data_IF_413083262827
#
_entry.id   IF_413083262827
#
_cell.length_a   1.000
_cell.length_b   1.000
_cell.length_c   1.000
_cell.angle_alpha   90.00
_cell.angle_beta   90.00
_cell.angle_gamma   90.00
#
_symmetry.space_group_name_H-M   'P 1'
#
loop_
_entity.id
_entity.type
_entity.pdbx_description
1 polymer ?
#
# COMPACT_ATOMS: atom_id res chain seq x y z
N UNK A 1 1.45 9.75 8.65
CA UNK A 1 1.19 8.77 7.75
C UNK A 1 2.83 8.13 7.49
N UNK A 2 3.58 9.08 6.93
CA UNK A 2 5.33 8.64 7.08
C UNK A 2 5.83 7.27 7.64
N UNK A 3 5.56 7.89 8.99
CA UNK A 3 6.30 6.60 10.16
C UNK A 3 5.06 5.66 10.15
N UNK A 4 3.98 5.32 9.80
CA UNK A 4 3.29 4.57 9.90
C UNK A 4 3.12 3.46 8.78
N UNK A 5 3.43 3.91 7.70
CA UNK A 5 4.09 3.30 6.49
C UNK A 5 5.52 2.73 6.75
N UNK A 6 6.68 3.58 7.41
CA UNK A 6 7.86 3.38 7.64
C UNK A 6 8.08 1.89 8.58
N UNK A 7 7.16 2.13 9.32
CA UNK A 7 6.81 1.32 10.66
C UNK A 7 6.52 -0.23 10.21
N UNK A 8 5.70 -0.35 9.45
CA UNK A 8 4.62 -1.30 8.46
C UNK A 8 5.88 -1.99 7.52
N UNK A 9 6.50 -1.10 6.76
CA UNK A 9 7.20 -1.79 6.00
C UNK A 9 8.61 -2.45 6.57
N UNK A 10 9.29 -2.10 7.50
CA UNK A 10 9.55 -2.21 8.71
C UNK A 10 9.41 -4.23 9.56
N UNK A 11 7.90 -3.75 9.99
CA UNK A 11 8.04 -5.24 9.80
C UNK A 11 7.55 -6.20 9.15
N UNK A 12 6.94 -5.77 7.63
CA UNK A 12 7.48 -6.93 6.45
C UNK A 12 8.88 -7.55 6.42
N UNK A 13 9.70 -6.54 6.40
CA UNK A 13 11.28 -6.90 6.02
C UNK A 13 11.68 -7.89 6.95
N UNK A 14 11.46 -7.76 8.46
CA UNK A 14 11.75 -8.63 9.36
C UNK A 14 11.72 -10.06 8.99
N UNK A 15 10.46 -10.24 8.40
CA UNK A 15 9.67 -11.66 8.39
C UNK A 15 9.17 -12.17 7.10
N UNK A 16 9.53 -11.43 6.26
CA UNK A 16 9.36 -11.96 4.63
C UNK A 16 9.44 -11.63 3.30
N UNK A 17 9.56 -10.12 3.10
CA UNK A 17 9.23 -9.39 1.82
C UNK A 17 10.06 -8.82 1.91
N UNK A 18 10.97 -8.13 0.92
CA UNK A 18 11.76 -6.88 0.49
C UNK A 18 11.20 -5.90 -0.44
N UNK A 19 11.47 -4.87 -0.58
CA UNK A 19 10.84 -3.54 -1.43
C UNK A 19 11.89 -3.44 -2.19
N UNK A 20 11.55 -3.97 -3.74
CA UNK A 20 12.58 -3.51 -4.62
C UNK A 20 12.25 -2.40 -6.02
N UNK A 21 12.82 -1.75 -6.42
CA UNK A 21 12.66 -0.17 -7.16
C UNK A 21 12.07 -0.69 -8.30
N UNK A 22 11.48 -1.84 -9.09
CA UNK A 22 10.77 -1.74 -10.61
C UNK A 22 9.45 -2.60 -9.95
N UNK A 23 8.61 -2.40 -10.80
CA UNK A 23 7.54 -3.06 -10.63
C UNK A 23 7.46 -3.89 -11.16
N UNK A 24 7.94 -4.61 -12.53
CA UNK A 24 8.12 -6.04 -13.03
C UNK A 24 9.18 -7.14 -11.91
N UNK A 25 9.67 -6.87 -11.08
CA UNK A 25 10.59 -7.49 -10.08
C UNK A 25 9.97 -7.90 -8.69
N UNK A 26 8.61 -7.21 -8.84
CA UNK A 26 8.02 -7.60 -7.45
C UNK A 26 7.21 -8.81 -7.67
N UNK A 27 6.85 -9.86 -6.96
CA UNK A 27 5.40 -10.48 -6.66
C UNK A 27 4.45 -10.02 -6.81
N UNK A 28 4.20 -8.86 -5.36
CA UNK A 28 2.58 -8.28 -5.27
C UNK A 28 3.44 -6.72 -5.36
N UNK A 29 2.10 -6.32 -5.30
CA UNK A 29 2.26 -4.15 -4.92
C UNK A 29 1.63 -4.12 -3.67
N UNK A 30 2.21 -3.29 -2.59
CA UNK A 30 1.95 -2.53 -1.55
C UNK A 30 1.61 -1.43 -1.70
N UNK A 31 0.55 -0.96 -0.99
CA UNK A 31 -0.03 -0.08 -1.61
C UNK A 31 -0.85 0.88 -0.08
N UNK A 32 -0.35 1.85 0.04
CA UNK A 32 -1.27 2.69 1.61
C UNK A 32 -1.86 3.52 1.43
N UNK A 33 -3.45 3.34 1.45
CA UNK A 33 -4.76 4.17 2.05
C UNK A 33 -4.71 4.67 3.13
N UNK A 34 -4.41 5.99 3.35
CA UNK A 34 -4.32 6.67 4.61
C UNK A 34 -6.14 6.84 4.34
N UNK A 35 -7.16 6.68 5.57
CA UNK A 35 -8.64 7.21 5.55
C UNK A 35 -8.53 8.76 6.02
N UNK A 36 -8.75 9.62 5.46
CA UNK A 36 -8.38 11.32 5.47
C UNK A 36 -10.04 11.90 5.44
N UNK A 37 -11.31 11.36 5.00
CA UNK A 37 -12.44 11.89 4.38
C UNK A 37 -13.19 10.66 4.99
N UNK A 38 -13.99 9.85 4.65
CA UNK A 38 -14.39 8.15 4.75
C UNK A 38 -14.10 7.03 3.91
N UNK A 39 -14.37 5.98 4.87
CA UNK A 39 -13.67 5.06 4.39
C UNK A 39 -14.18 4.79 3.26
N UNK A 40 -15.24 4.55 3.00
CA UNK A 40 -15.92 4.07 1.88
C UNK A 40 -15.20 4.75 0.44
N UNK A 41 -15.38 6.39 0.44
CA UNK A 41 -14.75 7.34 -0.15
C UNK A 41 -13.26 6.93 -0.71
N UNK A 42 -12.52 7.08 0.33
CA UNK A 42 -11.03 6.86 0.20
C UNK A 42 -10.55 5.67 -0.23
N UNK A 43 -11.50 4.37 -0.09
CA UNK A 43 -11.41 3.12 -1.12
C UNK A 43 -11.54 3.31 -1.99
N UNK A 44 -12.77 3.34 -2.62
CA UNK A 44 -13.59 3.60 -3.63
C UNK A 44 -11.83 4.58 -4.62
N UNK A 45 -11.80 5.59 -4.20
CA UNK A 45 -10.59 6.58 -4.61
C UNK A 45 -9.00 5.85 -4.65
N UNK A 46 -9.38 4.67 -3.90
CA UNK A 46 -7.96 3.82 -4.13
C UNK A 46 -7.98 2.57 -5.16
N UNK A 47 -9.29 2.24 -5.28
CA UNK A 47 -9.55 1.36 -6.13
C UNK A 47 -9.60 2.13 -7.52
N UNK A 48 -9.77 2.98 -7.77
CA UNK A 48 -9.76 3.29 -9.10
C UNK A 48 -8.42 3.95 -9.60
N UNK A 49 -7.98 4.31 -8.71
CA UNK A 49 -6.26 4.60 -8.59
C UNK A 49 -5.37 3.24 -9.03
N UNK A 50 -5.94 2.38 -8.70
CA UNK A 50 -5.51 0.38 -8.67
C UNK A 50 -5.45 0.11 -10.08
N UNK A 51 -7.23 0.62 -10.47
CA UNK A 51 -7.54 0.20 -11.67
C UNK A 51 -6.71 0.65 -12.92
N UNK A 52 -6.52 1.67 -12.88
CA UNK A 52 -5.66 2.71 -13.63
C UNK A 52 -4.13 2.29 -13.71
N UNK A 53 -3.49 2.06 -12.88
CA UNK A 53 -2.09 2.04 -12.64
C UNK A 53 -1.72 0.39 -12.88
N UNK A 54 -2.67 -0.49 -12.27
CA UNK A 54 -2.26 -1.92 -12.54
C UNK A 54 -2.64 -2.78 -13.66
N UNK A 55 -1.80 -2.43 -15.04
CA UNK A 55 -2.07 -2.79 -16.44
C UNK A 55 -2.19 -4.41 -16.40
N UNK A 56 -1.25 -4.68 -15.51
CA UNK A 56 -0.56 -6.47 -15.45
C UNK A 56 -1.61 -7.10 -14.29
N UNK A 57 -2.71 -6.62 -13.83
CA UNK A 57 -3.73 -7.49 -12.54
C UNK A 57 -2.45 -8.18 -11.47
N UNK A 58 -1.36 -7.32 -11.00
CA UNK A 58 -0.37 -7.76 -10.62
C UNK A 58 -0.95 -8.28 -8.68
N UNK A 59 -1.25 -8.83 -8.07
CA UNK A 59 -1.60 -9.16 -6.88
C UNK A 59 -1.27 -7.93 -6.16
N UNK A 60 -2.25 -7.06 -5.34
CA UNK A 60 -2.16 -5.51 -4.40
C UNK A 60 -2.42 -5.99 -2.73
N UNK A 61 -1.38 -5.83 -2.00
CA UNK A 61 -1.83 -5.61 -0.59
C UNK A 61 -2.54 -4.23 -0.57
N UNK A 62 -3.50 -3.79 0.41
CA UNK A 62 -3.66 -2.40 0.28
C UNK A 62 -3.93 -2.60 1.86
N UNK A 63 -2.76 -1.34 2.55
CA UNK A 63 -2.47 -1.26 3.92
C UNK A 63 -3.49 0.09 4.14
N UNK A 64 -5.36 -0.29 5.13
CA UNK A 64 -6.24 0.49 5.36
C UNK A 64 -6.02 1.57 6.32
N UNK A 65 -5.23 2.62 6.62
CA UNK A 65 -4.86 3.48 7.39
C UNK A 65 -5.82 4.01 7.94
N UNK A 66 -6.60 3.70 9.44
CA UNK A 66 -7.39 4.34 10.07
C UNK A 66 -7.10 5.46 11.42
N UNK A 67 -6.48 6.72 10.46
CA UNK A 67 -6.47 7.36 11.92
C UNK A 67 -7.45 7.24 13.97
N UNK A 68 -6.52 6.99 14.29
CA UNK A 68 -7.07 6.94 15.78
C UNK A 68 -5.97 7.13 16.88
N UNK A 69 -6.25 7.66 18.07
CA UNK A 69 -5.69 7.21 19.13
C UNK A 69 -5.96 6.25 20.20
N UNK A 70 -7.57 5.34 19.58
CA UNK A 70 -7.56 4.31 19.99
C UNK A 70 -7.24 3.03 20.03
N UNK A 71 -6.84 2.01 20.65
CA UNK A 71 -6.05 1.11 20.12
C UNK A 71 -7.28 -0.49 19.70
N UNK A 72 -8.21 -0.14 20.81
CA UNK A 72 -9.02 -1.18 20.11
C UNK A 72 -10.31 -0.33 19.42
N UNK A 73 -10.70 0.51 18.57
CA UNK A 73 -11.00 1.10 17.81
C UNK A 73 -11.83 0.18 17.19
N UNK A 74 -13.03 -0.12 17.34
CA UNK A 74 -13.79 -1.28 15.95
C UNK A 74 -13.93 -0.38 15.06
N UNK A 75 -13.05 -0.80 13.97
CA UNK A 75 -13.45 -0.61 11.98
C UNK A 75 -14.15 -1.47 11.73
N UNK A 76 -14.84 -1.66 10.42
CA UNK A 76 -15.69 -2.49 9.39
C UNK A 76 -14.15 -3.01 8.49
N UNK A 77 -14.55 -4.35 8.56
CA UNK A 77 -13.44 -4.98 7.32
C UNK A 77 -13.68 -4.22 6.07
N UNK A 78 -12.76 -3.43 5.47
CA UNK A 78 -12.45 -3.08 4.30
C UNK A 78 -12.17 -3.83 3.28
N UNK A 79 -12.21 -5.25 3.15
CA UNK A 79 -12.50 -6.07 2.20
C UNK A 79 -13.75 -6.25 1.57
N UNK A 80 -14.74 -5.85 2.68
CA UNK A 80 -16.52 -5.75 2.10
C UNK A 80 -16.68 -4.83 1.06
N UNK A 81 -15.86 -3.56 1.03
CA UNK A 81 -16.06 -2.47 0.26
C UNK A 81 -15.28 -2.88 -1.17
N UNK A 82 -14.37 -4.07 -1.50
CA UNK A 82 -13.15 -4.24 -2.27
C UNK A 82 -14.29 -4.93 -2.88
N UNK A 83 -14.32 -5.04 -4.36
CA UNK A 83 -15.14 -5.72 -5.26
C UNK A 83 -13.96 -6.35 -6.44
N UNK A 84 -12.67 -6.03 -6.14
CA UNK A 84 -11.65 -6.60 -7.52
C UNK A 84 -10.44 -7.69 -6.49
N UNK A 85 -10.59 -8.21 -6.95
CA UNK A 85 -9.93 -10.22 -6.63
C UNK A 85 -8.47 -10.35 -6.91
N UNK A 86 -8.10 -9.15 -7.16
CA UNK A 86 -6.52 -9.08 -7.29
C UNK A 86 -6.15 -8.24 -6.22
N UNK A 87 -7.22 -7.27 -5.49
CA UNK A 87 -6.94 -5.98 -4.07
C UNK A 87 -7.22 -7.08 -3.13
N UNK A 88 -6.58 -7.24 -2.15
CA UNK A 88 -6.54 -7.86 -0.74
C UNK A 88 -6.69 -6.32 -0.02
N UNK A 89 -7.20 -6.24 1.45
CA UNK A 89 -7.06 -5.12 1.88
C UNK A 89 -6.91 -5.15 3.50
N UNK A 90 -5.70 -5.07 4.14
CA UNK A 90 -5.68 -4.96 5.44
C UNK A 90 -5.82 -3.67 6.51
N UNK A 91 -6.76 -3.92 7.49
CA UNK A 91 -6.98 -2.85 8.28
C UNK A 91 -5.91 -2.38 9.26
N UNK A 92 -5.33 -1.08 9.55
CA UNK A 92 -4.57 -0.67 10.20
C UNK A 92 -4.84 0.35 11.40
N UNK A 93 -4.62 0.64 12.57
CA UNK A 93 -4.52 1.58 12.96
C UNK A 93 -3.15 2.44 13.39
N UNK A 94 -3.10 4.38 13.15
CA UNK A 94 -2.58 4.69 13.03
C UNK A 94 -2.50 5.90 13.86
N UNK A 95 -1.83 6.62 14.17
CA UNK A 95 -1.75 8.47 15.01
C UNK A 95 -0.02 8.91 14.51
N UNK A 96 -0.44 9.95 14.60
CA UNK A 96 0.80 11.20 14.00
C UNK A 96 2.25 10.36 14.95
N UNK A 97 2.38 9.36 15.71
CA UNK A 97 3.35 8.32 16.17
C UNK A 97 3.72 7.24 15.57
N UNK A 98 2.90 6.94 14.68
CA UNK A 98 3.14 5.63 13.39
C UNK A 98 2.09 4.76 14.01
N UNK A 99 2.36 3.45 13.42
CA UNK A 99 1.42 2.49 13.90
C UNK A 99 1.47 2.25 15.10
N UNK A 100 0.08 1.98 15.79
CA UNK A 100 -0.37 1.22 17.01
C UNK A 100 0.13 0.08 16.68
N UNK A 101 0.99 0.01 19.02
CA UNK A 101 1.52 -1.43 19.01
C UNK A 101 0.44 -1.89 19.79
N UNK A 102 -1.02 -2.77 18.72
CA UNK A 102 -2.15 -2.88 19.13
C UNK A 102 -2.50 -4.44 19.12
N UNK A 103 -3.36 -5.24 19.19
CA UNK A 103 -3.37 -6.92 18.78
C UNK A 103 -3.88 -6.99 17.49
N UNK A 104 -4.84 -5.84 16.88
CA UNK A 104 -5.44 -5.96 15.61
C UNK A 104 -4.19 -5.35 14.80
N UNK A 105 -3.27 -4.64 15.09
CA UNK A 105 -2.12 -4.57 13.82
C UNK A 105 -1.24 -5.69 13.71
N UNK A 106 -0.71 -5.94 14.46
CA UNK A 106 -0.33 -7.47 14.83
C UNK A 106 -0.65 -8.55 14.53
N UNK A 107 -2.32 -8.96 14.40
CA UNK A 107 -2.72 -9.88 13.80
C UNK A 107 -3.04 -9.37 12.23
N UNK A 108 -3.38 -8.17 11.56
CA UNK A 108 -2.90 -7.59 10.49
C UNK A 108 -1.67 -8.08 9.66
N UNK A 109 -0.87 -7.58 10.27
CA UNK A 109 1.05 -7.80 9.64
C UNK A 109 1.24 -9.90 9.89
N UNK A 110 0.78 -10.64 11.23
CA UNK A 110 0.92 -11.57 11.53
C UNK A 110 -0.20 -12.65 10.11
N UNK A 111 -1.19 -12.31 9.67
CA UNK A 111 -1.87 -12.96 8.79
C UNK A 111 -1.55 -12.51 7.40
N UNK A 112 -0.76 -11.05 6.90
CA UNK A 112 0.04 -10.96 5.81
C UNK A 112 0.85 -11.95 5.23
N UNK A 113 2.08 -12.09 6.90
CA UNK A 113 3.11 -12.61 6.49
C UNK A 113 3.16 -14.21 6.37
N UNK A 114 2.08 -14.85 6.82
CA UNK A 114 1.55 -15.86 7.33
C UNK A 114 1.37 -16.07 5.33
N UNK A 115 0.51 -15.52 4.65
CA UNK A 115 0.15 -15.66 3.67
C UNK A 115 1.14 -15.52 2.62
N UNK A 116 1.96 -14.40 2.95
CA UNK A 116 3.43 -14.47 1.68
C UNK A 116 4.21 -15.89 2.00
N UNK A 117 4.45 -16.13 3.35
CA UNK A 117 5.22 -16.73 3.65
C UNK A 117 4.81 -18.46 2.71
N UNK A 118 3.51 -18.25 2.91
CA UNK A 118 2.72 -20.01 2.08
C UNK A 118 2.73 -19.49 0.47
N UNK A 119 2.77 -18.21 0.02
CA UNK A 119 3.05 -18.49 -1.72
C UNK A 119 4.43 -18.21 -2.15
N UNK A 120 5.18 -17.91 -1.02
CA UNK A 120 6.31 -17.51 -1.53
C UNK A 120 7.03 -16.20 -1.70
N UNK A 121 6.05 -15.24 -1.92
CA UNK A 121 5.85 -13.60 -2.24
C UNK A 121 6.85 -13.37 -1.36
N UNK A 122 8.42 -13.15 -1.67
CA UNK A 122 9.53 -12.10 -0.93
C UNK A 122 9.85 -10.99 -1.53
N UNK A 123 9.38 -10.45 -2.75
CA UNK A 123 9.38 -9.07 -3.02
C UNK A 123 8.05 -8.29 -3.00
N UNK A 124 8.28 -7.33 -3.17
CA UNK A 124 7.11 -5.69 -3.02
C UNK A 124 7.73 -4.93 -3.71
N UNK A 125 6.70 -4.30 -4.77
CA UNK A 125 6.79 -2.72 -5.56
C UNK A 125 5.95 -1.80 -4.60
N UNK A 126 6.43 -0.45 -3.20
CA UNK A 126 5.64 -0.03 -3.14
C UNK A 126 4.92 1.03 -4.34
N UNK A 127 3.53 1.12 -4.91
CA UNK A 127 2.75 2.25 -5.17
C UNK A 127 2.83 3.33 -4.54
N UNK A 128 3.12 4.56 -4.99
CA UNK A 128 2.81 5.24 -4.73
C UNK A 128 2.16 6.56 -5.44
N UNK A 129 0.82 6.95 -4.55
CA UNK A 129 -0.20 8.06 -5.57
C UNK A 129 0.24 9.16 -6.11
N UNK A 130 1.43 9.54 -5.73
CA UNK A 130 2.13 10.77 -5.86
C UNK A 130 2.99 10.59 -7.40
N UNK A 131 3.16 9.77 -7.75
CA UNK A 131 4.22 9.26 -9.33
C UNK A 131 3.45 9.29 -10.26
N UNK A 132 3.89 10.24 -10.98
CA UNK A 132 3.11 10.44 -12.56
C UNK A 132 4.13 9.10 -13.07
N UNK A 133 3.32 7.85 -13.64
CA UNK A 133 3.63 6.83 -14.59
C UNK A 133 3.40 7.40 -15.84
N UNK A 134 4.71 8.26 -15.80
CA UNK A 134 5.27 8.20 -17.09
C UNK A 134 6.01 9.02 -16.79
N UNK A 135 7.60 9.31 -17.01
CA UNK A 135 8.47 9.81 -17.66
C UNK A 135 9.42 9.32 -18.76
N UNK A 136 8.79 8.86 -20.08
CA UNK A 136 9.48 7.97 -21.12
C UNK A 136 10.89 9.24 -21.45
N UNK A 137 11.71 8.75 -20.26
CA UNK A 137 13.25 8.94 -21.48
C UNK A 137 13.30 9.38 -22.86
N UNK A 138 13.86 10.97 -22.33
CA UNK A 138 14.26 11.87 -23.22
C UNK A 138 15.64 12.29 -22.54
N UNK A 139 16.49 11.17 -22.76
CA UNK A 139 18.24 12.05 -23.13
C UNK A 139 17.83 12.20 -24.64
N UNK A 140 17.57 13.51 -24.96
CA UNK A 140 17.61 13.84 -26.39
C UNK A 140 17.80 15.42 -26.27
N UNK A 141 18.93 16.43 -25.70
CA UNK A 141 19.53 17.55 -26.34
C UNK A 141 18.81 18.37 -27.50
N UNK A 142 19.05 19.75 -27.14
CA UNK A 142 18.79 21.13 -28.23
C UNK A 142 17.76 22.15 -27.45
N UNK A 143 18.04 23.37 -26.94
CA UNK A 143 19.06 24.51 -27.20
C UNK A 143 18.20 25.52 -27.70
N UNK A 144 18.06 26.35 -27.14
CA UNK A 144 17.63 27.45 -27.79
C UNK A 144 16.07 27.65 -27.74
N UNK A 145 15.19 29.02 -27.68
CA UNK A 145 15.66 30.75 -27.62
C UNK A 145 14.31 30.85 -27.06
N UNK A 146 14.56 32.29 -26.55
CA UNK A 146 13.56 33.41 -26.16
C UNK A 146 12.69 33.42 -27.33
N UNK A 147 11.37 33.63 -27.17
CA UNK A 147 10.53 35.20 -26.34
C UNK A 147 9.80 35.23 -25.76
#
# INVERSE_FOLDING_TARGET
>A
MDLAEKNFKHSLKKSVSKEVSSPGKCHFFLFFCPITSRTGTDIDAAVNYLDEVNTASKPVIMVVLHNTFDPEKIILDSNNAIKREYISAVDCLFSDSGLLSCQKNTNAIGKIQTDLKSKKWTSYYCLKKDRPLHEPNRKKTFLLLFV
#
